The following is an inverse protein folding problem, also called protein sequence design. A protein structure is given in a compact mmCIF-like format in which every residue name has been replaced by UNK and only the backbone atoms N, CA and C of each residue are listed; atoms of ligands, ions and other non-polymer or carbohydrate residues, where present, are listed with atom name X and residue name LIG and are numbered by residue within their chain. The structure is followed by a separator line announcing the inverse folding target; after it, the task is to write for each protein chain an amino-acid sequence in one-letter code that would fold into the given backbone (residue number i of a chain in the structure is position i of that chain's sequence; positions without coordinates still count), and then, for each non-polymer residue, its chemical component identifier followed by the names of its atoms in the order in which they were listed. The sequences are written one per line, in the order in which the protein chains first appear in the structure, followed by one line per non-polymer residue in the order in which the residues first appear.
data_IF_879676441174
#
_entry.id   IF_879676441174
#
_cell.length_a   1.000
_cell.length_b   1.000
_cell.length_c   1.000
_cell.angle_alpha   90.00
_cell.angle_beta   90.00
_cell.angle_gamma   90.00
#
_symmetry.space_group_name_H-M   'P 1'
#
loop_
_entity.id
_entity.type
_entity.pdbx_description
1 polymer ?
#
# COMPACT_ATOMS: atom_id res chain seq x y z
N UNK A 1 1.77 23.20 7.35
CA UNK A 1 1.92 21.17 7.81
C UNK A 1 2.99 21.23 7.45
N UNK A 2 3.73 19.97 7.95
CA UNK A 2 5.03 19.49 7.16
C UNK A 2 4.71 18.20 6.12
N UNK A 3 5.11 18.45 5.27
CA UNK A 3 5.00 17.31 4.09
C UNK A 3 5.10 15.85 4.72
N UNK A 4 4.15 14.95 4.04
CA UNK A 4 4.34 13.44 4.56
C UNK A 4 5.16 12.98 3.70
N UNK A 5 5.89 12.35 5.11
CA UNK A 5 7.41 11.81 4.14
C UNK A 5 7.46 10.44 3.72
N UNK A 6 6.67 9.57 4.55
CA UNK A 6 6.49 8.32 4.87
C UNK A 6 4.89 7.54 4.33
N UNK A 7 4.35 7.25 3.46
CA UNK A 7 3.37 6.10 3.33
C UNK A 7 3.50 4.84 4.19
N UNK A 8 1.95 4.37 4.38
CA UNK A 8 2.40 3.12 5.18
C UNK A 8 1.24 2.45 4.60
N UNK A 9 1.31 1.97 3.28
CA UNK A 9 -0.10 0.82 2.73
C UNK A 9 -0.70 -0.19 4.17
N UNK A 10 -1.44 0.15 4.85
CA UNK A 10 -2.48 -0.86 5.41
C UNK A 10 -3.64 -1.57 4.91
N UNK A 11 -3.76 -2.78 5.75
CA UNK A 11 -4.64 -3.63 5.25
C UNK A 11 -4.83 -4.97 6.34
N UNK A 12 -6.13 -5.11 6.87
CA UNK A 12 -6.19 -6.08 7.38
C UNK A 12 -7.67 -7.32 7.06
N UNK A 13 -7.21 -8.06 7.30
CA UNK A 13 -7.88 -9.89 7.39
C UNK A 13 -8.54 -9.91 8.71
N UNK A 14 -10.14 -10.00 8.50
CA UNK A 14 -10.89 -9.98 10.12
C UNK A 14 -12.17 -10.99 9.95
N UNK A 15 -12.60 -11.31 10.60
CA UNK A 15 -13.08 -13.05 11.28
C UNK A 15 -14.58 -12.55 10.06
N UNK A 16 -15.09 -11.36 10.54
CA UNK A 16 -16.06 -11.08 9.04
C UNK A 16 -16.17 -9.54 9.55
N UNK A 17 -17.15 -9.18 8.90
CA UNK A 17 -18.25 -8.23 9.03
C UNK A 17 -18.71 -7.60 9.88
N UNK A 18 -18.61 -6.01 9.92
CA UNK A 18 -18.97 -5.11 11.32
C UNK A 18 -20.70 -5.80 11.65
N UNK A 19 -21.63 -5.68 10.46
CA UNK A 19 -22.67 -6.11 10.31
C UNK A 19 -23.25 -7.27 11.05
N UNK A 20 -22.27 -8.51 11.08
CA UNK A 20 -21.79 -9.75 11.77
C UNK A 20 -21.26 -10.06 12.95
N UNK A 21 -21.14 -8.58 13.87
CA UNK A 21 -21.14 -8.71 14.94
C UNK A 21 -19.56 -7.84 15.28
N UNK A 22 -18.80 -8.27 16.03
CA UNK A 22 -17.78 -7.49 16.30
C UNK A 22 -16.45 -8.14 15.53
N UNK A 23 -15.92 -7.96 14.49
CA UNK A 23 -15.33 -8.51 13.70
C UNK A 23 -14.01 -8.33 14.77
N UNK A 24 -12.64 -9.29 15.02
CA UNK A 24 -11.28 -9.04 15.24
C UNK A 24 -10.46 -9.45 14.02
N UNK A 25 -9.57 -9.18 13.85
CA UNK A 25 -8.03 -9.20 13.52
C UNK A 25 -7.48 -10.43 13.33
N UNK A 26 -7.69 -11.05 11.74
CA UNK A 26 -6.82 -12.60 11.38
C UNK A 26 -5.57 -12.06 11.19
N UNK A 27 -5.47 -11.08 10.06
CA UNK A 27 -3.92 -10.89 9.35
C UNK A 27 -3.88 -9.55 9.26
N UNK A 28 -2.52 -8.73 9.78
CA UNK A 28 -2.47 -7.40 9.17
C UNK A 28 -1.24 -7.28 8.50
N UNK A 29 -0.96 -5.90 7.54
CA UNK A 29 0.42 -5.76 7.26
C UNK A 29 0.37 -3.80 6.97
N UNK A 30 1.83 -3.68 7.36
CA UNK A 30 2.04 -2.70 7.15
C UNK A 30 3.20 -2.33 6.04
N UNK A 31 3.12 -2.00 4.96
CA UNK A 31 4.04 -1.71 3.99
C UNK A 31 4.27 0.22 3.84
N UNK A 32 5.88 0.36 4.45
CA UNK A 32 6.03 1.56 4.51
C UNK A 32 7.28 2.04 3.21
N UNK A 33 7.31 3.23 2.36
CA UNK A 33 7.33 3.42 1.77
C UNK A 33 7.96 5.06 1.83
N UNK A 34 8.80 5.83 1.15
CA UNK A 34 9.07 7.09 1.41
C UNK A 34 8.29 7.77 0.02
N UNK A 35 8.24 8.59 0.01
CA UNK A 35 7.39 10.01 -0.85
C UNK A 35 8.42 9.83 -2.04
N UNK A 36 9.38 9.81 -2.10
CA UNK A 36 10.33 9.84 -3.14
C UNK A 36 10.38 8.47 -3.89
N UNK A 37 10.24 7.58 -3.05
CA UNK A 37 10.31 6.27 -3.66
C UNK A 37 8.62 6.12 -4.68
N UNK A 38 8.10 6.28 -3.75
CA UNK A 38 6.54 6.35 -4.71
C UNK A 38 6.66 7.32 -5.69
N UNK A 39 7.10 8.17 -6.06
CA UNK A 39 7.12 8.74 -7.38
C UNK A 39 8.04 8.43 -8.30
N UNK A 40 9.52 7.33 -8.02
CA UNK A 40 10.20 6.46 -8.83
C UNK A 40 9.68 5.45 -9.09
N UNK A 41 8.71 4.66 -8.18
CA UNK A 41 7.64 3.78 -8.80
C UNK A 41 6.72 4.40 -9.83
N UNK A 42 5.90 5.56 -9.66
CA UNK A 42 5.51 6.48 -10.51
C UNK A 42 5.56 6.22 -11.96
N UNK A 43 7.63 7.01 -12.12
CA UNK A 43 8.04 6.76 -13.63
C UNK A 43 7.91 5.78 -14.02
N UNK A 44 8.38 4.58 -13.47
CA UNK A 44 8.63 3.16 -13.77
C UNK A 44 7.73 2.46 -14.38
N UNK A 45 6.35 2.64 -13.25
CA UNK A 45 5.19 2.20 -13.96
C UNK A 45 4.72 2.64 -15.02
N UNK A 46 4.82 4.41 -15.15
CA UNK A 46 4.20 4.76 -16.53
C UNK A 46 4.88 5.05 -17.90
N UNK A 47 6.67 4.40 -17.64
CA UNK A 47 7.43 4.02 -19.16
C UNK A 47 6.58 2.73 -19.35
N UNK A 48 6.33 1.94 -18.81
CA UNK A 48 5.84 0.64 -18.73
C UNK A 48 4.94 0.22 -19.41
N UNK A 49 4.13 1.12 -18.89
CA UNK A 49 2.41 1.25 -19.47
C UNK A 49 2.53 2.02 -20.76
N UNK A 50 3.40 2.75 -20.90
CA UNK A 50 3.87 3.25 -22.32
C UNK A 50 4.18 2.82 -23.47
N UNK A 51 5.23 1.84 -23.37
CA UNK A 51 5.86 0.89 -24.25
C UNK A 51 5.18 -0.23 -23.92
N UNK A 52 3.74 -0.65 -23.88
CA UNK A 52 3.24 -1.86 -23.77
C UNK A 52 1.69 -1.04 -24.87
N UNK A 53 1.66 0.47 -24.84
CA UNK A 53 0.83 0.28 -26.16
C UNK A 53 1.00 0.57 -27.50
N UNK A 54 2.56 -0.17 -27.47
CA UNK A 54 3.41 -0.71 -29.25
C UNK A 54 3.32 -1.95 -29.00
N UNK A 55 3.59 -2.86 -28.17
CA UNK A 55 3.40 -4.08 -28.07
C UNK A 55 3.04 -4.60 -27.14
N UNK A 56 2.19 -6.42 -27.63
CA UNK A 56 1.41 -6.87 -27.06
C UNK A 56 1.97 -8.26 -26.22
N UNK A 57 2.68 -7.41 -25.38
CA UNK A 57 3.17 -7.98 -24.44
C UNK A 57 2.92 -8.13 -22.60
N UNK A 58 2.79 -9.16 -22.14
CA UNK A 58 2.22 -8.62 -20.40
C UNK A 58 2.90 -7.95 -19.61
N UNK A 59 2.27 -6.89 -18.97
CA UNK A 59 3.38 -6.71 -17.81
C UNK A 59 3.30 -7.38 -16.26
N UNK A 60 4.62 -7.51 -16.09
CA UNK A 60 4.49 -8.31 -14.87
C UNK A 60 4.70 -7.24 -13.96
N UNK A 61 3.12 -6.91 -13.29
CA UNK A 61 3.42 -5.43 -12.05
C UNK A 61 3.70 -6.03 -10.81
N UNK A 62 4.12 -7.21 -10.36
CA UNK A 62 4.56 -7.50 -9.20
C UNK A 62 5.63 -7.07 -9.06
N UNK A 63 5.94 -7.18 -10.10
CA UNK A 63 7.59 -6.96 -10.13
C UNK A 63 8.40 -5.43 -10.04
N UNK A 64 7.07 -4.64 -9.95
CA UNK A 64 6.81 -3.22 -9.61
C UNK A 64 7.07 -3.02 -8.23
N UNK A 65 8.06 -2.64 -7.42
CA UNK A 65 7.86 -2.52 -6.15
C UNK A 65 9.51 -1.24 -5.92
N UNK A 66 9.37 -0.44 -5.28
CA UNK A 66 10.48 0.39 -4.87
C UNK A 66 11.88 -0.11 -4.27
N UNK A 67 12.69 -0.08 -4.15
CA UNK A 67 13.93 -0.51 -3.57
C UNK A 67 13.98 -0.62 -2.15
N UNK A 68 13.87 0.33 -1.17
CA UNK A 68 13.52 0.53 -0.23
C UNK A 68 12.12 0.48 0.40
N UNK A 69 11.77 -0.31 0.98
CA UNK A 69 10.58 -1.22 1.75
C UNK A 69 10.69 -1.72 2.79
N UNK A 70 9.97 -1.29 3.96
CA UNK A 70 10.13 -1.99 5.27
C UNK A 70 8.67 -2.69 5.44
N UNK A 71 8.60 -3.63 6.03
CA UNK A 71 7.38 -4.64 6.26
C UNK A 71 7.11 -4.99 7.49
N UNK A 72 5.52 -5.31 7.75
CA UNK A 72 5.39 -5.47 9.14
C UNK A 72 4.39 -6.41 8.98
N UNK A 73 4.35 -7.89 8.27
CA UNK A 73 3.21 -8.73 8.03
C UNK A 73 3.18 -9.09 9.38
N UNK A 74 1.73 -9.52 10.06
CA UNK A 74 1.39 -10.60 10.93
C UNK A 74 0.29 -11.25 10.93
N UNK A 75 0.37 -12.73 10.93
CA UNK A 75 -0.73 -13.28 11.59
C UNK A 75 -1.22 -13.12 12.93
N UNK A 76 -2.57 -13.18 13.40
CA UNK A 76 -3.24 -13.17 14.61
C UNK A 76 -4.40 -13.86 14.66
N UNK A 77 -3.96 -14.57 16.53
CA UNK A 77 -5.28 -15.48 16.47
C UNK A 77 -6.38 -15.10 16.82
N UNK A 78 -7.38 -14.57 16.36
CA UNK A 78 -8.66 -13.39 16.24
C UNK A 78 -9.23 -14.15 17.83
N UNK A 79 -9.35 -15.17 18.30
CA UNK A 79 -10.13 -15.51 19.55
C UNK A 79 -11.88 -15.68 19.14
N UNK A 80 -12.35 -15.33 18.28
CA UNK A 80 -13.29 -15.42 17.36
C UNK A 80 -13.46 -16.70 16.38
N UNK A 81 -15.01 -16.84 15.87
CA UNK A 81 -15.11 -17.83 14.90
C UNK A 81 -14.72 -16.76 13.84
N UNK A 82 -14.48 -17.18 12.42
CA UNK A 82 -14.12 -16.96 11.36
C UNK A 82 -15.15 -17.61 10.30
N UNK A 83 -15.97 -16.52 9.75
CA UNK A 83 -16.87 -16.75 9.21
C UNK A 83 -16.67 -17.80 7.95
N UNK A 84 -17.18 -18.64 7.25
CA UNK A 84 -16.82 -19.37 6.72
C UNK A 84 -16.63 -18.81 5.05
N UNK A 85 -17.07 -17.80 4.60
CA UNK A 85 -17.01 -17.33 3.65
C UNK A 85 -15.90 -16.67 3.68
N UNK A 86 -15.50 -15.81 4.57
CA UNK A 86 -14.03 -14.93 5.12
C UNK A 86 -12.93 -16.09 4.76
N UNK A 87 -13.15 -16.90 5.26
CA UNK A 87 -12.03 -18.37 5.37
C UNK A 87 -12.37 -18.82 3.79
N UNK A 88 -12.45 -18.88 3.26
CA UNK A 88 -12.82 -19.40 1.61
C UNK A 88 -12.25 -18.28 0.96
N UNK A 89 -12.10 -16.61 1.44
CA UNK A 89 -11.91 -15.59 0.81
C UNK A 89 -10.27 -15.36 1.13
N UNK A 90 -9.66 -15.42 2.47
CA UNK A 90 -8.24 -15.11 2.63
C UNK A 90 -7.33 -16.45 2.99
N UNK A 91 -8.33 -17.68 2.71
CA UNK A 91 -7.32 -18.99 3.25
C UNK A 91 -7.21 -18.89 4.77
N UNK A 92 -7.80 -17.98 5.63
CA UNK A 92 -7.57 -18.02 7.17
C UNK A 92 -8.39 -18.95 7.59
N UNK A 93 -8.63 -19.64 8.84
CA UNK A 93 -9.71 -20.02 9.70
C UNK A 93 -8.71 -20.76 10.69
N UNK A 94 -9.77 -20.65 11.56
CA UNK A 94 -9.47 -20.93 13.29
C UNK A 94 -8.32 -22.02 13.54
N UNK A 95 -8.61 -23.27 12.55
CA UNK A 95 -6.81 -23.74 13.13
C UNK A 95 -5.66 -23.79 12.67
N UNK A 96 -5.87 -23.59 11.08
CA UNK A 96 -4.39 -23.01 10.61
C UNK A 96 -3.71 -21.53 11.63
N UNK A 97 -4.70 -20.57 12.28
CA UNK A 97 -4.07 -19.87 13.20
C UNK A 97 -3.89 -19.82 14.79
N UNK A 98 -4.10 -21.37 14.91
CA UNK A 98 -3.72 -21.42 16.72
C UNK A 98 -2.81 -21.25 17.17
N UNK A 99 -1.70 -21.45 16.16
CA UNK A 99 -0.29 -21.02 16.79
C UNK A 99 0.20 -19.68 17.03
N UNK A 100 -0.79 -18.72 16.21
CA UNK A 100 -0.47 -17.60 16.54
C UNK A 100 -0.73 -16.80 17.49
N UNK A 101 -0.18 -15.82 17.90
CA UNK A 101 -0.19 -14.80 19.42
C UNK A 101 -1.83 -14.03 19.27
N UNK A 102 -2.50 -13.67 20.19
CA UNK A 102 -3.47 -12.99 20.07
C UNK A 102 -2.95 -11.45 20.08
N UNK A 103 -4.01 -10.59 19.15
CA UNK A 103 -4.01 -9.23 19.33
C UNK A 103 -3.95 -8.73 21.00
N UNK A 104 -2.86 -8.57 21.47
CA UNK A 104 -2.96 -7.91 22.92
C UNK A 104 -1.98 -6.96 23.27
N UNK A 105 -0.72 -6.41 24.17
CA UNK A 105 0.22 -5.45 24.66
C UNK A 105 0.77 -5.50 23.45
N UNK A 106 1.72 -6.34 23.18
CA UNK A 106 2.73 -7.09 22.82
C UNK A 106 2.91 -6.68 20.73
N UNK A 107 1.61 -7.25 20.20
CA UNK A 107 1.20 -6.54 18.55
C UNK A 107 0.91 -5.45 18.97
N UNK A 108 -0.14 -4.31 19.24
CA UNK A 108 0.00 -3.18 19.98
C UNK A 108 1.23 -2.46 19.71
N UNK A 109 2.49 -2.89 20.77
CA UNK A 109 3.70 -1.71 20.75
C UNK A 109 4.48 -2.60 19.42
N UNK A 110 4.37 -3.81 19.12
CA UNK A 110 5.26 -3.65 17.82
C UNK A 110 4.74 -2.96 16.56
N UNK A 111 3.42 -3.05 17.05
CA UNK A 111 2.92 -2.12 15.49
C UNK A 111 3.10 -0.22 15.81
N UNK A 112 2.82 0.10 17.12
CA UNK A 112 4.18 1.68 17.72
C UNK A 112 5.32 1.58 17.05
N UNK A 113 6.14 0.52 17.64
CA UNK A 113 8.10 0.47 17.49
C UNK A 113 8.03 0.74 15.67
N UNK A 114 7.72 0.08 14.86
CA UNK A 114 7.39 -0.40 13.71
C UNK A 114 7.20 1.72 13.20
N UNK A 115 6.32 1.75 13.35
CA UNK A 115 5.60 3.11 12.90
C UNK A 115 6.95 4.05 13.28
N UNK A 116 7.37 4.48 14.78
CA UNK A 116 8.03 5.18 15.30
C UNK A 116 9.64 4.99 14.64
N UNK A 117 9.74 3.49 13.92
CA UNK A 117 11.55 3.75 13.11
C UNK A 117 10.96 4.32 11.61
N UNK A 118 10.07 4.93 11.41
CA UNK A 118 10.15 5.75 10.04
C UNK A 118 9.89 6.97 9.75
N UNK A 119 10.58 7.53 9.21
CA UNK A 119 10.85 8.85 8.76
C UNK A 119 9.15 9.67 8.90
N UNK A 120 9.54 10.61 9.35
CA UNK A 120 8.15 11.41 10.28
C UNK A 120 7.92 12.38 8.99
N UNK A 121 7.06 13.21 8.64
CA UNK A 121 5.48 12.66 8.96
C UNK A 121 4.80 10.96 8.53
N UNK A 122 4.43 10.55 9.25
CA UNK A 122 3.81 9.19 9.05
C UNK A 122 2.50 9.24 8.34
N UNK A 123 2.23 8.59 7.79
CA UNK A 123 0.51 8.52 7.34
C UNK A 123 0.00 6.95 6.70
N UNK A 124 -0.41 6.35 6.91
CA UNK A 124 -1.56 4.94 7.07
C UNK A 124 -2.23 5.35 5.95
N UNK A 125 -2.16 4.24 4.51
CA UNK A 125 -3.17 4.37 3.95
C UNK A 125 -3.52 3.08 3.37
N UNK A 126 -5.10 3.02 3.68
CA UNK A 126 -5.97 1.83 3.38
C UNK A 126 -6.86 2.65 2.56
N UNK A 127 -7.74 0.93 2.25
CA UNK A 127 -8.69 1.24 1.30
C UNK A 127 -10.28 1.25 1.05
N UNK A 128 -10.75 2.13 1.46
CA UNK A 128 -11.86 2.43 2.34
C UNK A 128 -11.96 2.50 3.33
N UNK A 129 -10.76 2.38 3.97
CA UNK A 129 -10.60 2.32 5.60
C UNK A 129 -10.93 2.99 6.85
N UNK A 130 -11.42 4.22 6.40
CA UNK A 130 -12.75 5.05 7.58
C UNK A 130 -13.72 4.19 7.74
N UNK A 131 -14.06 3.44 7.26
CA UNK A 131 -15.19 2.95 7.40
C UNK A 131 -14.98 1.44 7.87
N UNK A 132 -13.33 0.79 7.65
CA UNK A 132 -13.29 -0.56 8.26
C UNK A 132 -12.08 -0.76 9.12
N UNK A 133 -10.83 -0.53 7.98
CA UNK A 133 -9.43 -0.62 8.84
C UNK A 133 -9.09 0.17 10.11
N UNK A 134 -9.15 1.60 9.66
CA UNK A 134 -8.76 2.65 10.87
C UNK A 134 -9.94 1.98 11.93
N UNK A 135 -11.13 2.14 12.30
CA UNK A 135 -12.10 1.89 13.33
C UNK A 135 -11.64 0.41 13.78
N UNK A 136 -11.42 -0.77 13.01
CA UNK A 136 -10.75 -1.67 13.55
C UNK A 136 -9.69 -2.29 14.31
N UNK A 137 -8.92 -1.61 13.68
CA UNK A 137 -7.20 -1.38 14.28
C UNK A 137 -7.59 -0.58 15.69
N UNK A 138 -8.02 0.71 15.65
CA UNK A 138 -8.33 1.39 16.97
C UNK A 138 -8.89 0.54 17.87
N UNK A 139 -10.26 -0.05 17.50
CA UNK A 139 -10.98 -1.41 18.88
C UNK A 139 -9.96 -2.12 19.59
N UNK A 140 -9.37 -3.14 18.40
CA UNK A 140 -8.06 -3.93 18.52
C UNK A 140 -6.88 -3.37 19.84
N UNK A 141 -6.31 -2.22 19.61
CA UNK A 141 -5.51 -1.39 19.86
C UNK A 141 -6.01 -0.97 21.46
N UNK A 142 -7.17 -0.33 21.51
CA UNK A 142 -7.89 -0.39 23.13
C UNK A 142 -8.02 -1.49 23.31
N UNK A 143 -8.60 -1.86 22.96
CA UNK A 143 -8.50 -3.90 23.67
C UNK A 143 -7.31 -4.16 24.35
N UNK A 144 -6.02 -4.09 23.64
CA UNK A 144 -5.17 -4.66 24.13
C UNK A 144 -4.46 -3.23 24.48
N UNK A 145 -4.81 -2.33 25.21
CA UNK A 145 -4.62 -1.36 26.34
C UNK A 145 -3.05 -0.47 25.47
N UNK A 146 -3.03 -0.02 24.51
CA UNK A 146 -2.90 0.29 23.71
C UNK A 146 -3.15 1.61 22.78
N UNK A 147 -2.50 2.45 22.27
CA UNK A 147 -2.97 3.60 21.41
C UNK A 147 -1.63 4.13 20.53
N UNK A 148 -1.96 4.63 19.03
CA UNK A 148 -1.07 5.20 17.99
C UNK A 148 -1.32 6.96 18.92
N UNK A 149 -0.40 7.28 18.56
CA UNK A 149 -0.03 8.81 19.35
C UNK A 149 -1.08 9.74 17.89
N UNK A 150 -1.26 10.94 18.36
CA UNK A 150 -1.55 12.40 17.33
C UNK A 150 -0.90 12.51 16.52
N UNK A 151 0.40 12.20 16.44
CA UNK A 151 1.39 12.15 15.09
C UNK A 151 1.10 11.32 13.85
N UNK A 152 0.09 10.25 13.77
CA UNK A 152 0.26 9.21 12.98
C UNK A 152 -1.33 9.59 11.95
N UNK A 153 -0.76 10.16 10.80
CA UNK A 153 -1.91 10.69 10.02
C UNK A 153 -2.30 9.37 9.11
N UNK A 154 -3.93 9.65 8.88
CA UNK A 154 -4.18 8.50 7.93
C UNK A 154 -5.37 9.11 6.52
N UNK A 155 -4.98 8.40 5.55
CA UNK A 155 -6.30 8.60 4.78
C UNK A 155 -6.33 7.39 3.68
N UNK A 156 -8.18 7.80 3.39
CA UNK A 156 -8.69 6.56 2.18
C UNK A 156 -8.82 6.57 1.01
N UNK A 157 -7.73 5.73 0.79
CA UNK A 157 -7.44 5.92 -0.99
C UNK A 157 -8.72 5.24 -1.86
N UNK A 158 -9.64 5.45 -1.35
CA UNK A 158 -11.35 5.00 -1.81
C UNK A 158 -11.46 6.50 -2.05
N UNK A 159 -11.53 7.24 -1.45
CA UNK A 159 -12.23 8.47 -1.59
C UNK A 159 -11.05 9.42 -2.39
N UNK A 160 -9.70 9.09 -2.30
CA UNK A 160 -8.88 9.55 -2.60
C UNK A 160 -8.57 9.45 -4.18
N UNK A 161 -8.71 7.85 -4.97
CA UNK A 161 -8.66 7.72 -6.36
C UNK A 161 -9.22 8.19 -6.97
N UNK A 162 -11.22 8.13 -6.17
CA UNK A 162 -12.03 8.25 -6.44
C UNK A 162 -11.92 10.11 -7.04
N UNK A 163 -11.66 11.12 -6.24
CA UNK A 163 -11.66 12.46 -6.04
C UNK A 163 -10.73 12.76 -7.69
N UNK A 164 -9.73 12.22 -7.56
CA UNK A 164 -7.91 12.75 -8.29
C UNK A 164 -8.82 11.91 -9.98
N UNK A 165 -8.96 10.68 -9.85
CA UNK A 165 -9.79 10.10 -11.01
C UNK A 165 -10.99 11.31 -11.86
N UNK A 166 -11.94 11.28 -10.96
CA UNK A 166 -12.91 12.81 -11.32
C UNK A 166 -12.46 13.93 -11.58
N UNK A 167 -11.22 14.55 -11.17
CA UNK A 167 -10.69 15.88 -11.44
C UNK A 167 -9.82 15.26 -12.82
N UNK A 168 -9.29 14.51 -12.80
CA UNK A 168 -9.14 14.14 -14.18
C UNK A 168 -9.75 14.20 -15.53
N UNK A 169 -10.93 13.46 -15.56
CA UNK A 169 -11.74 13.23 -16.02
C UNK A 169 -12.18 14.84 -16.54
N UNK A 170 -12.87 15.58 -15.59
CA UNK A 170 -13.23 16.99 -15.77
C UNK A 170 -12.25 17.87 -16.59
N UNK A 171 -11.42 17.58 -16.22
CA UNK A 171 -10.03 18.44 -16.81
C UNK A 171 -9.74 17.90 -18.06
N UNK A 172 -10.08 16.34 -18.39
CA UNK A 172 -9.92 15.73 -20.00
C UNK A 172 -11.31 16.36 -20.72
N UNK A 173 -12.47 16.75 -20.04
CA UNK A 173 -13.89 16.99 -20.55
C UNK A 173 -13.40 18.52 -21.33
N UNK A 174 -13.32 19.23 -20.26
CA UNK A 174 -12.54 20.35 -20.68
C UNK A 174 -11.68 20.88 -21.92
N UNK A 175 -10.66 19.91 -22.05
CA UNK A 175 -9.86 20.06 -22.96
C UNK A 175 -10.45 20.32 -23.90
N UNK A 176 -11.19 18.99 -24.37
CA UNK A 176 -11.70 18.90 -25.51
C UNK A 176 -12.93 19.19 -25.98
N UNK A 177 -13.27 20.14 -24.81
CA UNK A 177 -14.90 21.13 -24.98
C UNK A 177 -13.85 22.98 -26.11
N UNK A 178 -12.80 23.05 -25.63
CA UNK A 178 -11.92 23.93 -25.89
C UNK A 178 -11.53 23.86 -27.43
N UNK A 179 -10.86 22.11 -27.32
CA UNK A 179 -10.42 22.06 -28.73
C UNK A 179 -11.38 21.97 -29.77
N UNK A 180 -12.60 21.78 -29.65
CA UNK A 180 -13.61 21.34 -30.66
C UNK A 180 -14.19 22.65 -31.14
N UNK A 181 -14.44 23.88 -30.28
CA UNK A 181 -14.44 25.33 -29.85
C UNK A 181 -13.70 25.79 -30.89
N UNK A 182 -12.03 25.23 -30.36
CA UNK A 182 -11.05 26.14 -31.55
C UNK A 182 -11.17 25.56 -33.01
N UNK A 183 -11.73 24.34 -33.32
CA UNK A 183 -11.62 24.04 -34.73
C UNK A 183 -12.96 24.56 -35.55
N UNK A 184 -14.07 25.05 -34.54
CA UNK A 184 -15.39 25.14 -35.24
C UNK A 184 -14.94 27.01 -35.80
N UNK A 185 -13.82 27.81 -35.33
CA UNK A 185 -13.76 28.99 -36.20
C UNK A 185 -14.40 30.16 -35.65
N UNK A 186 -15.22 29.85 -34.22
CA UNK A 186 -16.01 31.07 -34.12
C UNK A 186 -15.46 31.41 -33.25
N UNK A 187 -14.68 31.73 -32.63
CA UNK A 187 -14.17 32.12 -31.54
C UNK A 187 -12.37 33.10 -31.88
N UNK A 188 -12.79 34.43 -31.27
CA UNK A 188 -11.18 35.44 -31.53
C UNK A 188 -10.18 34.47 -30.83
N UNK A 189 -9.11 34.62 -31.43
CA UNK A 189 -7.77 33.07 -31.39
C UNK A 189 -7.31 33.80 -29.95
N UNK A 190 -7.18 35.50 -29.49
CA UNK A 190 -6.57 36.06 -28.37
C UNK A 190 -7.07 35.57 -26.83
N UNK A 191 -8.91 35.20 -27.20
CA UNK A 191 -9.47 34.57 -25.86
C UNK A 191 -8.61 32.96 -25.50
N UNK A 192 -8.43 32.27 -26.57
CA UNK A 192 -7.90 31.14 -26.85
C UNK A 192 -6.76 30.63 -25.55
N UNK A 193 -5.78 31.55 -26.45
CA UNK A 193 -4.21 31.40 -25.99
C UNK A 193 -4.24 31.72 -24.50
N UNK A 194 -5.30 32.45 -23.71
CA UNK A 194 -4.90 32.49 -22.22
C UNK A 194 -5.68 31.48 -21.61
N UNK A 195 -7.02 30.96 -22.35
CA UNK A 195 -7.38 29.92 -21.63
C UNK A 195 -6.70 28.21 -21.73
N UNK A 196 -6.25 28.36 -22.68
CA UNK A 196 -5.30 26.96 -23.24
C UNK A 196 -3.92 27.15 -23.08
N UNK A 197 -3.37 28.48 -22.40
CA UNK A 197 -2.31 28.40 -21.55
C UNK A 197 -2.78 28.24 -19.97
N UNK A 198 -3.41 28.54 -19.56
CA UNK A 198 -4.12 28.48 -18.13
C UNK A 198 -4.31 27.14 -17.86
N UNK A 199 -4.80 26.05 -18.26
CA UNK A 199 -4.82 24.80 -18.71
C UNK A 199 -3.72 23.50 -18.58
N UNK A 200 -2.35 24.10 -19.69
CA UNK A 200 -1.35 24.11 -19.93
C UNK A 200 -0.49 24.63 -18.53
N UNK A 201 -0.70 25.53 -18.17
CA UNK A 201 0.18 25.70 -17.19
C UNK A 201 -0.10 25.02 -16.21
N UNK A 202 -1.21 24.70 -16.00
CA UNK A 202 -1.76 23.70 -15.04
C UNK A 202 -1.63 22.12 -15.11
N UNK A 203 -1.29 21.55 -16.31
CA UNK A 203 -0.83 20.49 -16.63
C UNK A 203 0.84 20.48 -16.91
N UNK A 204 1.31 21.90 -17.00
CA UNK A 204 2.96 21.90 -16.79
C UNK A 204 3.46 22.22 -15.43
N UNK A 205 2.93 23.10 -14.95
CA UNK A 205 3.18 22.88 -13.32
C UNK A 205 3.24 22.23 -12.36
N UNK A 206 2.62 20.95 -13.00
CA UNK A 206 2.70 19.59 -12.39
C UNK A 206 4.07 18.74 -12.72
N UNK A 207 4.07 19.44 -14.49
CA UNK A 207 5.33 18.63 -14.95
C UNK A 207 6.61 19.72 -13.95
N UNK A 208 6.53 20.68 -14.05
CA UNK A 208 8.03 21.52 -13.66
C UNK A 208 8.69 21.86 -12.01
N UNK A 209 6.99 21.05 -11.47
CA UNK A 209 7.46 20.87 -9.86
C UNK A 209 7.90 19.26 -9.94
N UNK A 210 8.15 18.24 -10.54
CA UNK A 210 9.21 17.53 -10.80
C UNK A 210 10.42 17.57 -10.74
N UNK A 211 10.70 18.80 -11.46
CA UNK A 211 12.03 18.65 -11.46
C UNK A 211 12.73 20.02 -10.56
N UNK A 212 11.91 20.52 -9.70
CA UNK A 212 12.36 20.93 -8.63
C UNK A 212 12.64 19.99 -6.91
N UNK A 213 11.85 18.97 -7.12
CA UNK A 213 12.04 18.01 -6.03
C UNK A 213 14.00 16.89 -6.23
N UNK A 214 14.04 16.93 -7.57
CA UNK A 214 15.31 16.11 -7.80
C UNK A 214 16.60 17.01 -7.48
N UNK A 215 16.76 18.37 -7.74
CA UNK A 215 17.67 19.13 -7.46
C UNK A 215 18.43 19.33 -5.99
N UNK A 216 17.49 19.69 -4.98
CA UNK A 216 18.36 19.48 -3.40
C UNK A 216 18.29 18.36 -2.88
N UNK A 217 19.19 17.20 -4.17
CA UNK A 217 19.70 16.15 -3.60
C UNK A 217 20.95 16.58 -3.56
N UNK A 218 21.94 17.31 -4.17
CA UNK A 218 23.28 17.52 -4.32
C UNK A 218 24.04 18.64 -3.75
N UNK A 219 23.27 19.17 -2.54
CA UNK A 219 24.68 19.98 -2.10
C UNK A 219 24.39 19.94 -0.16
N UNK A 220 25.15 18.56 -0.12
CA UNK A 220 25.45 18.01 1.49
C UNK A 220 27.01 18.67 1.46
N UNK A 221 27.42 19.57 1.92
CA UNK A 221 29.08 19.50 1.93
C UNK A 221 30.11 18.36 2.37
N UNK A 222 31.23 18.51 1.65
CA UNK A 222 32.08 17.63 1.79
C UNK A 222 33.20 18.86 2.52
N UNK A 223 33.04 18.91 3.93
CA UNK A 223 33.98 19.19 5.05
C UNK A 223 35.47 18.05 5.07
N UNK A 224 36.16 18.26 3.73
CA UNK A 224 37.01 17.70 4.61
C UNK A 224 38.06 18.20 5.49
N UNK A 225 38.21 17.38 6.18
CA UNK A 225 39.40 17.14 7.38
C UNK A 225 40.39 16.23 7.28
N UNK A 226 41.51 17.23 7.00
CA UNK A 226 42.77 16.26 6.63
C UNK A 226 43.21 16.13 8.33
N UNK A 227 43.13 14.96 8.31
CA UNK A 227 43.69 13.84 9.61
C UNK A 227 44.90 13.10 9.14
N UNK A 228 45.96 14.05 9.88
CA UNK A 228 47.38 13.70 9.43
C UNK A 228 47.81 12.54 9.95
N UNK A 229 48.51 11.67 8.93
CA UNK A 229 49.47 10.81 9.20
C UNK A 229 50.85 10.68 10.77
N UNK A 230 50.19 9.58 11.49
CA UNK A 230 51.41 9.12 12.39
C UNK A 230 50.98 8.21 12.86
N UNK A 231 51.36 6.57 12.29
CA UNK A 231 51.91 5.86 13.08
C UNK A 231 51.67 4.87 13.96
N UNK A 232 51.41 3.57 13.99
CA UNK A 232 52.04 2.25 14.06
C UNK A 232 51.06 1.11 14.07
N UNK A 233 52.27 0.45 13.41
CA UNK A 233 52.05 -1.08 12.92
C UNK A 233 51.58 -2.16 14.43
N UNK A 234 49.86 -2.74 14.00
CA UNK A 234 49.82 -3.91 14.72
C UNK A 234 49.49 -5.31 13.53
N UNK A 235 49.95 -6.19 13.84
CA UNK A 235 50.17 -7.60 13.37
C UNK A 235 48.83 -8.48 13.11
N UNK A 236 48.49 -8.71 11.82
CA UNK A 236 47.66 -9.45 11.40
C UNK A 236 48.16 -10.97 12.13
N UNK A 237 47.38 -11.37 12.68
CA UNK A 237 47.43 -12.67 13.53
C UNK A 237 46.12 -13.24 12.64
N UNK A 238 46.34 -14.54 11.77
CA UNK A 238 45.67 -15.34 11.36
C UNK A 238 44.60 -16.26 12.42
N UNK A 239 43.28 -16.14 12.02
CA UNK A 239 42.31 -16.90 13.00
C UNK A 239 42.17 -17.96 11.57
N UNK A 240 42.50 -19.14 11.98
CA UNK A 240 42.38 -20.41 11.90
C UNK A 240 40.83 -20.86 11.29
N UNK A 241 40.41 -21.27 10.73
CA UNK A 241 38.90 -22.12 10.73
C UNK A 241 38.92 -23.05 11.68
N UNK A 242 38.18 -23.25 12.59
CA UNK A 242 38.06 -24.27 13.48
C UNK A 242 36.18 -24.99 12.71
N UNK A 243 36.79 -26.26 12.29
CA UNK A 243 35.31 -27.25 11.94
C UNK A 243 34.75 -27.70 13.42
N UNK A 244 33.42 -27.24 13.87
CA UNK A 244 32.98 -28.13 14.78
C UNK A 244 31.82 -29.02 14.30
N UNK A 245 32.39 -29.58 14.03
CA UNK A 245 31.19 -31.29 14.30
C UNK A 245 30.65 -31.36 15.45
N UNK A 246 29.43 -32.32 14.81
CA UNK A 246 28.34 -32.68 15.99
C UNK A 246 27.19 -31.96 16.49
N UNK A 247 25.99 -31.92 15.90
CA UNK A 247 24.97 -31.98 16.37
C UNK A 247 24.19 -33.41 17.03
N UNK A 248 24.00 -33.58 18.16
CA UNK A 248 23.36 -34.95 18.01
C UNK A 248 22.23 -35.17 16.95
N UNK A 249 21.76 -35.93 16.30
CA UNK A 249 20.23 -36.27 15.70
C UNK A 249 19.65 -37.22 16.86
N UNK A 250 18.61 -35.91 17.54
CA UNK A 250 17.78 -36.95 18.42
C UNK A 250 16.72 -37.33 17.43
N UNK A 251 16.27 -38.67 16.69
CA UNK A 251 15.07 -38.84 16.16
C UNK A 251 13.98 -39.00 17.58
N UNK A 252 13.02 -37.93 17.26
CA UNK A 252 11.70 -38.37 18.01
C UNK A 252 10.52 -39.00 16.88
N UNK A 253 10.43 -39.87 16.99
CA UNK A 253 9.25 -40.47 16.56
C UNK A 253 8.12 -40.19 17.34
N UNK A 254 7.42 -39.58 16.82
CA UNK A 254 5.99 -38.63 17.30
C UNK A 254 5.15 -39.34 16.38
N UNK A 255 4.06 -40.11 16.96
CA UNK A 255 2.78 -40.96 16.70
C UNK A 255 2.37 -40.21 15.91
N UNK A 256 1.57 -39.88 14.85
CA UNK A 256 0.51 -38.96 14.00
C UNK A 256 -0.55 -40.17 13.97
N UNK A 257 -1.61 -40.45 13.89
CA UNK A 257 -2.79 -40.82 13.38
C UNK A 257 -2.99 -40.57 11.55
N UNK A 258 -2.86 -41.71 10.96
CA UNK A 258 -2.58 -41.40 9.51
C UNK A 258 -4.58 -41.48 9.39
N UNK A 259 -4.56 -40.56 9.52
CA UNK A 259 -5.62 -39.55 8.83
C UNK A 259 -5.54 -39.02 7.05
N UNK A 260 -5.71 -39.41 6.34
CA UNK A 260 -5.94 -38.93 4.88
C UNK A 260 -7.17 -37.99 4.96
N UNK A 261 -7.25 -36.75 4.88
CA UNK A 261 -8.46 -36.14 4.16
C UNK A 261 -8.50 -36.44 2.91
N UNK A 262 -9.94 -36.24 2.76
CA UNK A 262 -10.39 -36.93 1.33
C UNK A 262 -9.90 -35.70 0.36
N UNK A 263 -9.78 -35.70 -0.76
CA UNK A 263 -9.52 -34.82 -1.79
C UNK A 263 -10.13 -33.90 -1.65
N UNK A 264 -9.84 -32.39 -1.20
CA UNK A 264 -10.58 -31.52 -1.69
C UNK A 264 -10.24 -31.16 -3.28
N UNK A 265 -11.15 -30.95 -3.64
CA UNK A 265 -11.88 -30.65 -4.80
C UNK A 265 -10.40 -29.38 -5.90
N UNK A 266 -9.51 -29.68 -6.80
CA UNK A 266 -9.00 -28.73 -6.98
C UNK A 266 -9.69 -27.33 -7.34
N UNK A 267 -9.14 -26.36 -6.68
CA UNK A 267 -9.50 -25.08 -6.57
C UNK A 267 -8.89 -24.60 -8.42
N UNK A 268 -9.79 -23.92 -9.00
CA UNK A 268 -9.51 -23.79 -10.89
C UNK A 268 -8.29 -22.60 -10.34
N UNK A 269 -7.05 -23.06 -10.57
CA UNK A 269 -5.84 -22.03 -11.11
C UNK A 269 -6.80 -21.17 -12.46
N UNK A 270 -6.75 -20.12 -12.02
CA UNK A 270 -7.60 -19.11 -13.65
C UNK A 270 -6.40 -19.27 -14.40
N UNK A 271 -6.59 -19.83 -15.81
CA UNK A 271 -5.80 -20.40 -16.89
C UNK A 271 -5.03 -19.20 -17.40
N UNK A 272 -4.09 -18.81 -16.96
CA UNK A 272 -2.96 -17.48 -17.60
C UNK A 272 -3.16 -17.54 -18.90
N UNK A 273 -3.59 -18.19 -19.99
CA UNK A 273 -4.00 -18.31 -21.47
C UNK A 273 -4.81 -17.14 -21.88
N UNK A 274 -6.07 -16.38 -21.13
CA UNK A 274 -6.85 -15.72 -21.80
C UNK A 274 -6.93 -13.86 -20.94
N UNK A 275 -6.40 -13.50 -20.81
CA UNK A 275 -5.88 -11.89 -20.53
C UNK A 275 -5.44 -11.19 -21.77
N UNK A 276 -5.95 -11.72 -22.95
CA UNK A 276 -5.90 -10.85 -24.14
C UNK A 276 -6.81 -10.04 -24.27
N UNK A 277 -7.19 -8.88 -23.46
CA UNK A 277 -8.04 -7.33 -24.16
C UNK A 277 -7.05 -6.56 -23.83
N UNK A 278 -7.33 -6.16 -25.06
CA UNK A 278 -6.27 -4.78 -25.49
C UNK A 278 -7.18 -3.45 -24.57
N UNK A 279 -6.31 -3.06 -23.53
CA UNK A 279 -6.59 -1.89 -22.80
C UNK A 279 -7.06 -0.99 -24.13
N UNK A 280 -8.14 -0.72 -24.42
CA UNK A 280 -8.58 0.50 -25.05
C UNK A 280 -9.00 1.26 -24.05
N UNK A 281 -7.92 2.31 -23.90
CA UNK A 281 -8.69 3.46 -23.09
C UNK A 281 -9.35 4.77 -23.93
N UNK A 282 -10.56 3.85 -25.28
CA UNK A 282 -11.67 4.73 -25.36
C UNK A 282 -12.78 4.33 -25.10
N UNK A 283 -13.05 6.04 -24.62
CA UNK A 283 -14.35 6.37 -24.43
C UNK A 283 -15.07 6.69 -22.44
N UNK A 284 -14.50 5.94 -21.84
CA UNK A 284 -14.45 6.21 -20.61
C UNK A 284 -13.17 6.02 -19.58
N UNK A 285 -12.47 7.02 -18.92
CA UNK A 285 -11.64 6.96 -18.36
C UNK A 285 -11.83 6.59 -16.88
N UNK A 286 -12.92 6.35 -16.75
CA UNK A 286 -13.30 6.28 -14.95
C UNK A 286 -13.50 4.56 -15.35
N UNK A 287 -13.00 3.84 -13.91
CA UNK A 287 -13.24 2.47 -13.40
C UNK A 287 -14.55 1.89 -13.25
N UNK A 288 -15.22 1.03 -13.57
CA UNK A 288 -16.14 -0.19 -13.76
C UNK A 288 -16.81 0.18 -11.74
N UNK A 289 -15.89 0.10 -11.02
CA UNK A 289 -15.91 0.18 -9.85
C UNK A 289 -14.58 1.05 -8.83
N UNK A 290 -14.38 0.90 -7.95
CA UNK A 290 -14.00 1.35 -7.01
C UNK A 290 -12.89 0.56 -5.91
N UNK A 291 -13.52 -0.69 -6.09
CA UNK A 291 -12.64 -1.57 -5.28
C UNK A 291 -11.41 -1.90 -5.88
N UNK A 292 -10.30 -2.23 -4.87
CA UNK A 292 -9.40 -2.40 -5.30
C UNK A 292 -8.49 -3.33 -6.50
N UNK A 293 -9.61 -4.51 -6.24
CA UNK A 293 -9.26 -5.63 -7.47
C UNK A 293 -10.28 -4.66 -8.90
N UNK A 294 -10.66 -3.57 -9.35
CA UNK A 294 -11.20 -3.01 -10.17
C UNK A 294 -10.61 -2.13 -10.98
N UNK A 295 -9.74 -1.29 -9.88
CA UNK A 295 -8.29 -0.55 -9.64
C UNK A 295 -7.32 -0.77 -10.49
N UNK A 296 -7.29 -2.08 -10.20
CA UNK A 296 -5.93 -2.89 -10.26
C UNK A 296 -6.20 -3.04 -11.78
N UNK A 297 -7.25 -3.68 -12.12
CA UNK A 297 -7.59 -4.28 -13.56
C UNK A 297 -7.98 -3.33 -14.11
N UNK A 298 -8.36 -1.95 -14.24
CA UNK A 298 -8.26 -0.60 -14.66
C UNK A 298 -7.06 0.07 -15.23
N UNK A 299 -6.01 -0.15 -14.55
CA UNK A 299 -4.65 0.03 -14.52
C UNK A 299 -3.94 -0.53 -15.18
N UNK A 300 -3.89 -1.95 -15.14
CA UNK A 300 -2.64 -3.04 -15.27
C UNK A 300 -3.10 -3.75 -15.85
N UNK A 301 -4.37 -4.10 -16.46
CA UNK A 301 -5.08 -5.10 -17.52
C UNK A 301 -5.39 -6.62 -16.90
N UNK A 302 -4.79 -6.23 -15.13
CA UNK A 302 -5.06 -8.02 -14.76
C UNK A 302 -5.42 -7.53 -13.10
N UNK A 303 -6.02 -8.68 -12.33
CA UNK A 303 -6.21 -8.50 -11.19
C UNK A 303 -4.61 -8.65 -10.47
N UNK A 304 -4.93 -8.44 -8.95
CA UNK A 304 -4.19 -8.35 -8.22
C UNK A 304 -3.84 -10.32 -8.46
N UNK A 305 -2.43 -10.49 -8.00
CA UNK A 305 -2.44 -11.93 -7.47
C UNK A 305 -2.74 -12.26 -5.97
N UNK A 306 -3.40 -13.44 -6.03
CA UNK A 306 -3.80 -13.82 -4.64
C UNK A 306 -4.55 -12.72 -3.89
N UNK A 307 -5.37 -11.74 -4.71
CA UNK A 307 -6.07 -10.60 -3.66
C UNK A 307 -6.76 -11.85 -2.61
N UNK A 308 -6.90 -11.00 -1.20
CA UNK A 308 -7.62 -10.99 -0.19
C UNK A 308 -6.34 -11.99 0.85
N UNK A 309 -5.31 -11.57 0.86
CA UNK A 309 -4.35 -11.10 1.69
C UNK A 309 -3.45 -9.87 1.97
N UNK A 310 -3.23 -9.54 3.26
CA UNK A 310 -3.48 -8.20 3.64
C UNK A 310 -1.61 -7.77 3.18
N UNK A 311 -0.96 -8.57 2.94
CA UNK A 311 0.53 -7.76 2.33
C UNK A 311 0.27 -7.53 1.15
N UNK A 312 -0.40 -8.49 0.40
CA UNK A 312 -1.08 -8.27 -1.68
C UNK A 312 -1.29 -7.44 -1.68
N UNK A 313 -2.53 -6.54 -0.88
CA UNK A 313 -3.73 -5.74 -1.18
C UNK A 313 -3.24 -4.39 -0.52
N UNK A 314 -2.06 -4.28 0.31
CA UNK A 314 -1.31 -3.10 0.72
C UNK A 314 -0.16 -2.70 -0.77
N UNK A 315 0.47 -4.08 -1.24
CA UNK A 315 1.27 -4.05 -2.59
C UNK A 315 0.79 -3.65 -3.96
N UNK A 316 -0.44 -3.94 -3.70
CA UNK A 316 -2.09 -3.78 -4.89
C UNK A 316 -2.07 -2.07 -4.91
N UNK A 317 -2.35 -1.72 -3.92
CA UNK A 317 -2.62 -0.41 -3.81
C UNK A 317 -1.48 0.95 -3.48
N UNK A 318 -0.40 0.28 -3.21
CA UNK A 318 0.74 1.33 -3.39
C UNK A 318 0.75 1.30 -4.72
N UNK A 319 0.88 -0.14 -5.61
CA UNK A 319 1.03 0.49 -6.85
C UNK A 319 -0.36 0.88 -8.07
N UNK A 320 -1.19 1.01 -7.48
CA UNK A 320 -2.37 1.78 -8.02
C UNK A 320 -2.33 3.18 -7.47
N UNK A 321 -1.85 3.55 -6.37
CA UNK A 321 -1.78 5.10 -5.82
C UNK A 321 -0.52 5.16 -6.41
N UNK A 322 0.32 4.68 -6.97
CA UNK A 322 1.38 5.67 -7.76
C UNK A 322 0.85 5.81 -9.42
N UNK A 323 0.60 4.81 -9.79
CA UNK A 323 0.02 5.41 -10.92
C UNK A 323 -0.02 6.64 -10.70
N UNK A 324 -1.17 7.33 -10.01
CA UNK A 324 -1.68 8.69 -9.18
C UNK A 324 -0.96 9.51 -9.61
N UNK A 325 0.80 9.21 -9.20
CA UNK A 325 1.79 10.24 -8.54
C UNK A 325 1.51 11.05 -7.79
N UNK A 326 1.52 12.67 -8.60
CA UNK A 326 1.47 13.98 -7.75
C UNK A 326 0.04 14.14 -7.22
N UNK A 327 -0.82 13.56 -8.22
CA UNK A 327 -2.11 14.21 -8.13
C UNK A 327 -2.73 13.41 -6.61
N UNK A 328 -2.41 12.00 -6.24
CA UNK A 328 -2.26 11.33 -5.67
C UNK A 328 -1.87 11.98 -3.94
N UNK A 329 -0.63 12.21 -3.56
CA UNK A 329 0.21 12.75 -2.96
C UNK A 329 -0.23 14.16 -2.17
N UNK A 330 -0.55 14.88 -3.34
CA UNK A 330 -0.95 16.28 -2.94
C UNK A 330 -2.52 16.16 -2.38
N UNK A 331 -3.44 15.20 -2.77
CA UNK A 331 -4.50 14.59 -2.62
C UNK A 331 -4.44 14.15 -1.15
N UNK A 332 -3.44 13.12 -0.90
CA UNK A 332 -3.67 12.94 0.15
C UNK A 332 -3.03 13.84 1.19
N UNK A 333 -2.26 14.41 1.15
CA UNK A 333 -1.50 15.37 2.36
C UNK A 333 -2.64 16.66 2.43
N UNK A 334 -3.37 16.86 1.66
CA UNK A 334 -4.92 18.18 1.94
C UNK A 334 -5.85 17.19 3.19
N UNK A 335 -5.68 16.24 2.82
CA UNK A 335 -7.19 15.48 3.26
C UNK A 335 -6.37 14.35 4.52
N UNK A 336 -5.72 14.37 4.74
CA UNK A 336 -4.97 13.34 6.07
C UNK A 336 -5.33 13.86 6.85
N UNK A 337 -6.46 12.75 8.21
CA UNK A 337 -6.50 13.35 9.40
C UNK A 337 -5.85 12.18 10.22
N UNK A 338 -5.90 13.15 11.88
CA UNK A 338 -5.03 12.16 12.57
C UNK A 338 -6.26 10.59 12.86
N UNK A 339 -5.14 10.06 13.13
CA UNK A 339 -5.32 8.48 13.77
C UNK A 339 -6.51 8.40 14.86
N UNK A 340 -5.93 9.08 15.57
CA UNK A 340 -7.13 9.43 16.97
C UNK A 340 -8.23 9.97 16.67
N UNK A 341 -9.04 10.70 15.90
CA UNK A 341 -10.13 11.07 15.31
C UNK A 341 -10.97 9.88 14.45
N UNK A 342 -10.68 8.95 14.47
CA UNK A 342 -11.44 7.86 13.91
C UNK A 342 -12.01 7.05 15.31
N UNK A 343 -13.13 7.16 14.78
CA UNK A 343 -14.25 6.05 15.70
C UNK A 343 -13.70 4.73 16.00
N UNK A 344 -13.91 3.84 17.40
CA UNK A 344 -13.79 2.72 17.07
C UNK A 344 -14.84 2.24 16.78
N UNK A 345 -14.37 0.98 16.05
CA UNK A 345 -15.31 -0.42 15.61
C UNK A 345 -16.44 -0.69 16.27
N UNK A 346 -16.49 -1.35 17.90
CA UNK A 346 -16.83 -1.73 18.81
C UNK A 346 -15.69 -1.12 19.94
N UNK A 347 -16.88 -1.32 20.86
CA UNK A 347 -16.28 -1.30 22.45
C UNK A 347 -16.42 -2.59 23.50
N UNK A 348 -15.15 -2.68 24.14
CA UNK A 348 -15.88 -3.71 25.25
C UNK A 348 -16.51 -2.93 26.45
N UNK A 349 -18.05 -4.18 26.85
CA UNK A 349 -18.89 -3.69 27.74
C UNK A 349 -17.97 -3.11 28.61
N UNK A 350 -18.42 -2.06 29.95
CA UNK A 350 -17.83 -1.26 30.81
C UNK A 350 -18.11 -2.68 31.70
N UNK A 351 -17.50 -3.28 32.45
CA UNK A 351 -17.27 -4.24 33.61
C UNK A 351 -17.98 -3.07 34.75
N UNK A 352 -19.31 -3.56 35.12
CA UNK A 352 -19.88 -3.28 36.02
C UNK A 352 -18.95 -3.34 37.25
N UNK A 353 -19.21 -2.28 38.10
CA UNK A 353 -18.02 -2.16 39.09
C UNK A 353 -18.73 -2.82 40.09
N UNK A 354 -18.84 -4.17 40.50
CA UNK A 354 -19.66 -4.45 41.97
C UNK A 354 -18.88 -4.10 42.87
#
# INVERSE_FOLDING_TARGET
MQDIRTFVYFDLEATGLKSSGRPRVCELSLIAVDTSDILELHESLLNSISVRRNEDTSIQVETFSPRIVNKLTLCVYPMSTIVPLVSSMTGLDNYNLTGQSKFDRNIGNLIKIFLSCLPSPVCLVAHNGSQYDFPLLKAEMEKAGTKLGSEILCVDSYLGIKSVLKDREQISSELKAVTELANSGEFDRHMMEGTCAQLKTRIESDKVKHLSCSSNRTQGHLIHQEVDHSMRGISMSTFSKQENESTPTRSISLLYPKHRPKKCKEIYYADKSKCKKKLNFSESNMPTSFSLINLHKHFFGCPPNKSHGAEVDCLALMRVTAVLGNDWLEWAQKNSTQFENYEVMWRMPRESKS
#
